data_IF_459185548891
#
_entry.id   IF_459185548891
#
_cell.length_a   1.000
_cell.length_b   1.000
_cell.length_c   1.000
_cell.angle_alpha   90.00
_cell.angle_beta   90.00
_cell.angle_gamma   90.00
#
_symmetry.space_group_name_H-M   'P 1'
#
loop_
_entity.id
_entity.type
_entity.pdbx_description
1 polymer ?
#
# COMPACT_ATOMS: atom_id res chain seq x y z
N UNK A 1 6.12 5.67 -17.42
CA UNK A 1 4.81 5.04 -16.64
C UNK A 1 5.08 4.22 -16.04
N UNK A 2 5.10 3.80 -14.79
CA UNK A 2 4.88 2.88 -13.64
C UNK A 2 3.70 2.43 -13.38
N UNK A 3 3.77 1.00 -14.64
CA UNK A 3 2.44 0.20 -14.46
C UNK A 3 2.18 -0.96 -13.07
N UNK A 4 0.99 -0.95 -12.48
CA UNK A 4 0.44 -1.81 -12.20
C UNK A 4 0.29 -3.09 -12.37
N UNK A 5 1.49 -3.81 -13.26
CA UNK A 5 1.26 -5.14 -13.89
C UNK A 5 1.37 -6.22 -12.69
N UNK A 6 0.51 -7.01 -12.07
CA UNK A 6 0.61 -7.82 -11.00
C UNK A 6 -0.48 -8.68 -11.33
N UNK A 7 0.04 -10.10 -11.74
CA UNK A 7 -1.18 -11.11 -12.24
C UNK A 7 -1.15 -12.04 -10.95
N UNK A 8 -0.73 -11.69 -10.10
CA UNK A 8 -1.16 -12.62 -8.85
C UNK A 8 -0.78 -12.04 -7.76
N UNK A 9 -1.09 -12.39 -6.79
CA UNK A 9 -0.90 -11.85 -5.53
C UNK A 9 0.45 -12.40 -4.66
N UNK A 10 1.38 -13.22 -5.75
CA UNK A 10 3.03 -13.75 -5.52
C UNK A 10 3.98 -12.71 -5.76
N UNK A 11 3.40 -11.71 -7.16
CA UNK A 11 3.88 -10.75 -7.49
C UNK A 11 3.59 -9.30 -6.57
N UNK A 12 3.64 -9.66 -5.52
CA UNK A 12 3.11 -8.41 -4.63
C UNK A 12 4.82 -8.01 -3.98
N UNK A 13 5.40 -6.94 -4.15
CA UNK A 13 6.73 -6.60 -3.11
C UNK A 13 6.35 -5.36 -2.87
N UNK A 14 7.90 -5.07 -2.14
CA UNK A 14 7.27 -3.87 -1.57
C UNK A 14 7.44 -2.21 -2.31
N UNK A 15 8.24 -2.34 -3.45
CA UNK A 15 7.91 -1.44 -4.58
C UNK A 15 6.98 -1.19 -5.12
N UNK A 16 5.95 -2.46 -5.30
CA UNK A 16 4.68 -2.39 -5.65
C UNK A 16 3.83 -1.54 -4.73
N UNK A 17 3.89 -2.09 -3.66
CA UNK A 17 2.95 -1.53 -2.49
C UNK A 17 3.75 -0.31 -2.04
N UNK A 18 5.16 0.31 -2.83
CA UNK A 18 4.93 2.04 -2.17
C UNK A 18 4.15 2.53 -4.05
N UNK A 19 4.81 1.99 -4.86
CA UNK A 19 4.01 2.58 -5.89
C UNK A 19 2.42 2.49 -5.92
N UNK A 20 1.94 1.73 -5.49
CA UNK A 20 0.29 2.35 -5.27
C UNK A 20 -0.06 2.86 -4.32
N UNK A 21 0.82 2.87 -3.00
CA UNK A 21 0.64 4.43 -1.86
C UNK A 21 1.35 5.59 -2.71
N UNK A 22 1.75 5.09 -3.54
CA UNK A 22 2.40 6.83 -4.33
C UNK A 22 3.73 7.57 -3.67
N UNK A 23 4.16 6.26 -2.73
CA UNK A 23 5.15 6.73 -2.08
C UNK A 23 6.51 7.21 -2.14
N UNK A 24 6.33 8.55 -2.11
CA UNK A 24 7.91 9.25 -2.27
C UNK A 24 8.78 9.19 -1.28
N UNK A 25 10.11 8.37 -1.22
CA UNK A 25 10.89 8.79 0.08
C UNK A 25 11.90 10.33 -0.19
N UNK A 26 11.59 10.64 1.36
CA UNK A 26 12.16 12.07 1.34
C UNK A 26 13.53 12.07 1.09
N UNK A 27 14.45 13.30 0.32
CA UNK A 27 15.83 13.24 0.45
C UNK A 27 16.52 12.80 1.64
N UNK A 28 17.09 11.63 1.96
CA UNK A 28 17.99 10.94 2.67
C UNK A 28 18.88 12.24 3.12
N UNK A 29 18.38 13.13 4.40
CA UNK A 29 19.39 14.38 4.56
C UNK A 29 19.65 13.57 6.31
N UNK A 30 21.12 14.15 6.46
CA UNK A 30 21.71 13.55 7.91
C UNK A 30 21.24 14.01 8.68
N UNK A 31 19.91 15.47 8.39
CA UNK A 31 19.31 15.88 9.45
C UNK A 31 17.97 15.33 9.93
N UNK A 32 17.36 14.28 8.81
CA UNK A 32 15.77 13.67 8.76
C UNK A 32 15.88 13.00 10.05
N UNK A 33 17.12 12.25 10.66
CA UNK A 33 17.47 11.19 11.65
C UNK A 33 17.10 12.23 12.88
N UNK A 34 17.22 13.71 13.19
CA UNK A 34 17.02 14.57 14.39
C UNK A 34 15.32 15.28 14.25
N UNK A 35 14.61 14.99 13.01
CA UNK A 35 13.35 15.37 13.19
C UNK A 35 12.51 14.31 13.55
N UNK A 36 12.68 13.34 14.38
CA UNK A 36 12.06 12.48 15.00
C UNK A 36 10.54 11.68 14.15
N UNK A 37 10.52 12.17 12.67
CA UNK A 37 9.62 11.33 11.72
C UNK A 37 9.80 10.15 11.71
N UNK A 38 8.82 9.26 12.10
CA UNK A 38 9.21 7.66 11.86
C UNK A 38 8.83 7.62 10.05
N UNK A 39 8.18 8.57 9.54
CA UNK A 39 8.05 8.18 7.80
C UNK A 39 9.31 8.94 7.01
N UNK A 40 10.05 7.86 6.24
CA UNK A 40 10.94 8.25 5.65
C UNK A 40 10.63 8.67 4.01
N UNK A 41 8.77 8.85 3.94
CA UNK A 41 8.17 9.37 3.05
C UNK A 41 7.19 10.61 2.67
N UNK A 42 7.44 11.31 1.97
CA UNK A 42 6.58 12.56 1.43
C UNK A 42 5.33 12.19 1.75
N UNK A 43 3.77 13.15 2.40
CA UNK A 43 3.00 12.80 2.41
C UNK A 43 2.29 11.38 2.66
N UNK A 44 2.82 10.54 3.05
CA UNK A 44 2.43 9.14 2.70
C UNK A 44 0.46 8.88 3.20
N UNK A 45 -0.47 8.07 2.35
CA UNK A 45 -1.89 7.80 2.64
C UNK A 45 -1.78 7.17 4.10
N UNK A 46 -2.77 7.47 5.66
CA UNK A 46 -2.92 6.25 6.31
C UNK A 46 -3.00 5.29 6.16
N UNK A 47 -3.39 4.67 4.94
CA UNK A 47 -3.70 3.23 4.86
C UNK A 47 -3.77 2.99 3.00
N UNK A 48 -3.01 2.07 3.28
CA UNK A 48 -2.66 1.31 1.84
C UNK A 48 -3.56 0.23 1.72
N UNK A 49 -4.32 -0.19 0.69
CA UNK A 49 -5.21 -1.72 0.86
C UNK A 49 -5.16 -2.06 -0.57
N UNK A 50 -4.49 -3.13 -0.11
CA UNK A 50 -4.36 -4.66 -1.35
C UNK A 50 -5.14 -5.59 -1.41
N UNK A 51 -6.02 -5.52 -3.01
CA UNK A 51 -7.15 -6.45 -2.90
C UNK A 51 -6.20 -7.13 -3.93
N UNK A 52 -6.32 -8.65 -3.32
CA UNK A 52 -5.50 -9.83 -3.60
C UNK A 52 -6.30 -10.65 -4.72
N UNK A 53 -7.48 -10.33 -5.18
CA UNK A 53 -8.06 -11.82 -5.93
C UNK A 53 -8.95 -11.98 -5.82
N UNK A 54 -9.41 -12.98 -5.50
CA UNK A 54 -10.35 -13.59 -5.43
C UNK A 54 -11.25 -14.04 -3.78
N UNK A 55 -9.51 -14.14 -3.39
CA UNK A 55 -9.55 -14.41 -1.90
C UNK A 55 -8.30 -13.73 -1.29
N UNK A 56 -8.17 -13.33 0.09
CA UNK A 56 -7.23 -12.61 0.92
C UNK A 56 -6.11 -13.38 0.88
N UNK A 57 -5.22 -12.60 0.52
CA UNK A 57 -3.53 -13.56 0.90
C UNK A 57 -2.71 -12.50 1.56
N UNK A 58 -2.21 -13.05 2.84
CA UNK A 58 -1.23 -12.86 3.43
C UNK A 58 0.03 -12.36 2.82
N UNK A 59 0.44 -11.57 2.76
CA UNK A 59 2.35 -11.37 2.52
C UNK A 59 2.96 -11.97 3.85
N UNK A 60 4.40 -12.33 3.07
CA UNK A 60 5.15 -12.42 4.82
C UNK A 60 5.20 -10.95 5.36
N UNK A 61 5.21 -10.91 7.05
CA UNK A 61 4.71 -10.08 7.65
C UNK A 61 6.37 -9.16 7.14
N UNK A 62 7.86 -9.71 6.82
CA UNK A 62 8.83 -8.96 6.73
C UNK A 62 8.98 -8.15 5.51
N UNK A 63 7.53 -8.47 3.92
CA UNK A 63 7.53 -7.64 3.69
C UNK A 63 6.88 -5.81 3.82
N UNK A 64 6.04 -6.05 4.59
CA UNK A 64 4.86 -4.94 4.94
C UNK A 64 6.07 -3.75 6.38
N UNK A 65 6.22 -4.98 6.90
CA UNK A 65 7.52 -4.23 8.09
C UNK A 65 7.99 -3.05 8.08
N UNK A 66 8.66 -2.56 6.73
CA UNK A 66 9.19 -1.72 6.99
C UNK A 66 8.29 -0.49 6.73
N UNK A 67 7.02 -0.65 5.75
CA UNK A 67 6.28 0.79 5.73
C UNK A 67 5.31 0.53 7.18
N UNK A 68 5.15 -0.53 8.15
CA UNK A 68 4.43 -0.12 9.57
C UNK A 68 5.30 0.57 10.34
N UNK A 69 6.74 0.14 10.22
CA UNK A 69 7.87 0.79 10.78
C UNK A 69 7.87 2.40 10.53
N UNK A 70 7.44 2.63 9.07
CA UNK A 70 7.29 4.11 8.79
C UNK A 70 5.76 4.91 9.50
N UNK A 71 4.87 3.94 10.25
CA UNK A 71 3.42 4.61 10.18
C UNK A 71 2.68 4.43 9.40
N UNK A 72 2.56 3.15 8.45
CA UNK A 72 1.81 3.59 7.33
C UNK A 72 0.89 1.99 7.77
N UNK A 73 0.07 2.04 7.41
CA UNK A 73 -0.82 1.28 7.78
C UNK A 73 -1.44 0.56 6.36
N UNK A 74 -1.21 -0.71 6.36
CA UNK A 74 -1.33 -2.08 5.12
C UNK A 74 -2.26 -3.23 5.38
N UNK A 75 -3.22 -3.32 4.38
CA UNK A 75 -4.17 -4.36 4.81
C UNK A 75 -4.57 -5.09 3.49
N UNK A 76 -5.20 -5.99 3.89
CA UNK A 76 -4.65 -7.22 2.24
C UNK A 76 -5.81 -8.11 2.51
N UNK A 77 -6.94 -8.03 1.58
CA UNK A 77 -8.30 -8.77 1.31
C UNK A 77 -8.28 -9.05 -0.11
N UNK A 78 -10.16 -9.46 -0.14
CA UNK A 78 -10.35 -9.93 -1.45
C UNK A 78 -10.51 -8.43 -2.01
N UNK A 79 -10.61 -8.63 -3.75
CA UNK A 79 -10.57 -7.81 -4.25
C UNK A 79 -11.75 -6.90 -4.37
N UNK A 80 -13.10 -7.47 -3.95
CA UNK A 80 -14.57 -6.98 -3.73
C UNK A 80 -14.04 -6.81 -2.47
N UNK A 81 -14.20 -7.09 -1.43
CA UNK A 81 -13.84 -6.64 -0.05
C UNK A 81 -13.02 -5.14 0.08
N UNK A 82 -11.86 -5.22 -0.97
CA UNK A 82 -10.60 -3.66 -0.86
C UNK A 82 -11.50 -2.48 -1.87
N UNK A 83 -12.44 -2.67 -2.60
CA UNK A 83 -13.32 -1.90 -3.16
C UNK A 83 -14.29 -1.54 -2.71
N UNK A 84 -14.93 -2.19 -1.71
CA UNK A 84 -16.17 -1.68 -0.73
C UNK A 84 -15.47 -1.05 0.65
N UNK A 85 -13.85 -1.16 1.25
CA UNK A 85 -13.85 -0.96 2.05
C UNK A 85 -13.14 0.67 2.06
N UNK A 86 -12.00 0.93 0.47
CA UNK A 86 -12.07 2.09 -0.07
C UNK A 86 -13.11 3.01 -0.38
N UNK A 87 -14.13 2.65 -0.51
CA UNK A 87 -15.28 3.32 -0.68
C UNK A 87 -15.64 4.29 0.43
N UNK A 88 -15.95 3.53 1.54
CA UNK A 88 -16.33 3.35 2.36
C UNK A 88 -15.65 4.76 3.10
N UNK A 89 -13.50 4.59 3.40
CA UNK A 89 -13.16 5.16 3.65
C UNK A 89 -12.81 6.77 2.99
N UNK A 90 -12.79 6.72 1.96
CA UNK A 90 -12.64 7.83 0.86
C UNK A 90 -14.19 8.40 1.49
N UNK A 91 -14.84 8.42 1.28
CA UNK A 91 -16.36 9.04 1.71
C UNK A 91 -16.00 9.37 3.23
N UNK A 92 -14.92 9.01 3.92
CA UNK A 92 -14.80 9.47 5.16
C UNK A 92 -13.89 10.50 5.07
N UNK A 93 -13.61 10.95 4.29
CA UNK A 93 -12.39 12.17 3.83
C UNK A 93 -10.99 11.53 4.43
N UNK A 94 -10.58 10.50 4.06
CA UNK A 94 -9.53 9.66 4.92
C UNK A 94 -8.60 9.78 3.72
N UNK A 95 -7.30 9.42 3.55
CA UNK A 95 -6.13 9.32 2.78
C UNK A 95 -5.65 8.06 2.76
N UNK A 96 -6.67 7.42 2.13
CA UNK A 96 -6.30 5.92 1.48
C UNK A 96 -5.66 5.63 0.18
N UNK A 97 -4.90 4.88 -0.17
CA UNK A 97 -4.59 4.02 -1.49
C UNK A 97 -5.04 2.47 -1.51
N UNK A 98 -5.19 2.01 -2.99
CA UNK A 98 -5.83 0.96 -3.15
C UNK A 98 -5.34 0.20 -4.31
N UNK A 99 -4.64 -0.85 -4.49
CA UNK A 99 -4.41 -1.52 -5.55
C UNK A 99 -4.93 -2.73 -5.75
N UNK A 100 -5.40 -3.17 -6.84
CA UNK A 100 -5.99 -4.16 -6.72
C UNK A 100 -5.60 -5.18 -7.93
N UNK A 101 -5.72 -6.85 -7.62
CA UNK A 101 -5.38 -7.68 -8.27
C UNK A 101 -6.61 -7.82 -9.41
N UNK A 102 -6.94 -7.29 -10.88
CA UNK A 102 -8.41 -8.04 -11.39
C UNK A 102 -8.32 -9.34 -11.89
N UNK A 103 -8.92 -10.63 -11.74
CA UNK A 103 -8.98 -11.56 -12.57
C UNK A 103 -8.99 -11.38 -13.77
N UNK A 104 -8.96 -11.73 -14.93
CA UNK A 104 -9.53 -11.73 -16.11
C UNK A 104 -10.72 -12.77 -16.20
N UNK A 105 -11.42 -12.34 -16.45
CA UNK A 105 -12.82 -13.02 -16.49
C UNK A 105 -13.04 -13.71 -17.97
N UNK A 106 -13.58 -14.91 -17.25
CA UNK A 106 -13.31 -16.29 -17.87
C UNK A 106 -14.61 -16.06 -19.13
#
# INVERSE_FOLDING_TARGET
MNSWDIATYKDIDLAQIELVGMLQKSQNSAIDFLNDKPSNYLNPPELIIIGTGKAQHLPNPSLVAPLTRAGIGIEFMSTDAAARTYNVLMAEGRKVALGLILEKGV
#
